data_IF_005408566701
#
_entry.id   IF_005408566701
#
_cell.length_a   1.000
_cell.length_b   1.000
_cell.length_c   1.000
_cell.angle_alpha   90.00
_cell.angle_beta   90.00
_cell.angle_gamma   90.00
#
_symmetry.space_group_name_H-M   'P 1'
#
loop_
_entity.id
_entity.type
_entity.pdbx_description
1 polymer ?
#
# COMPACT_ATOMS: atom_id res chain seq x y z
N UNK A 1 -12.97 -5.78 -5.93
CA UNK A 1 -11.65 -6.41 -5.32
C UNK A 1 -11.29 -7.21 -6.90
N UNK A 2 -11.96 -7.94 -7.25
CA UNK A 2 -12.09 -9.22 -7.92
C UNK A 2 -11.67 -8.34 -9.47
N UNK A 3 -12.12 -7.38 -9.88
CA UNK A 3 -11.62 -6.75 -11.18
C UNK A 3 -10.96 -5.92 -11.13
N UNK A 4 -10.30 -5.50 -10.20
CA UNK A 4 -9.20 -4.71 -10.09
C UNK A 4 -8.41 -5.45 -10.12
N UNK A 5 -8.47 -6.99 -8.91
CA UNK A 5 -6.73 -7.95 -9.14
C UNK A 5 -6.92 -8.65 -10.63
N UNK A 6 -8.05 -8.90 -11.27
CA UNK A 6 -8.03 -9.39 -12.76
C UNK A 6 -6.77 -8.15 -13.71
N UNK A 7 -7.34 -6.95 -13.72
CA UNK A 7 -7.03 -5.59 -14.16
C UNK A 7 -5.09 -6.07 -13.87
N UNK A 8 -4.41 -5.94 -12.75
CA UNK A 8 -3.42 -6.29 -12.13
C UNK A 8 -2.89 -7.60 -13.21
N UNK A 9 -3.68 -8.81 -12.91
CA UNK A 9 -3.04 -9.54 -13.38
C UNK A 9 -2.56 -9.66 -14.73
N UNK A 10 -3.29 -8.96 -15.50
CA UNK A 10 -3.49 -8.56 -17.36
C UNK A 10 -2.78 -7.68 -17.79
N UNK A 11 -2.57 -6.78 -16.74
CA UNK A 11 -0.95 -5.99 -16.57
C UNK A 11 0.47 -6.21 -16.48
N UNK A 12 0.17 -7.18 -15.30
CA UNK A 12 1.69 -7.70 -15.37
C UNK A 12 2.04 -9.18 -16.14
N UNK A 13 1.23 -9.50 -17.41
CA UNK A 13 0.66 -10.54 -18.33
C UNK A 13 1.84 -9.55 -19.30
N UNK A 14 1.06 -8.56 -19.82
CA UNK A 14 1.67 -7.65 -20.49
C UNK A 14 2.84 -7.24 -20.36
N UNK A 15 3.11 -7.24 -19.41
CA UNK A 15 4.61 -6.11 -19.14
C UNK A 15 5.73 -7.22 -19.49
N UNK A 16 5.61 -8.86 -18.54
CA UNK A 16 6.36 -9.79 -19.06
C UNK A 16 6.44 -9.92 -20.52
N UNK A 17 5.60 -9.93 -21.59
CA UNK A 17 5.19 -10.20 -23.05
C UNK A 17 6.18 -8.77 -23.32
N UNK A 18 6.34 -7.98 -22.92
CA UNK A 18 7.22 -6.80 -23.36
C UNK A 18 8.46 -6.55 -22.94
N UNK A 19 8.92 -7.35 -21.68
CA UNK A 19 10.25 -7.27 -21.22
C UNK A 19 11.36 -8.41 -22.13
N UNK A 20 12.27 -7.36 -22.53
CA UNK A 20 13.54 -8.34 -23.27
C UNK A 20 13.95 -9.58 -22.23
N UNK A 21 13.87 -10.75 -22.82
CA UNK A 21 14.78 -11.72 -22.44
C UNK A 21 16.21 -11.83 -21.72
N UNK A 22 16.80 -11.18 -21.98
CA UNK A 22 18.02 -9.80 -21.29
C UNK A 22 17.63 -9.63 -19.67
N UNK A 23 16.60 -9.10 -19.76
CA UNK A 23 15.86 -8.69 -18.15
C UNK A 23 15.47 -10.07 -17.34
N UNK A 24 15.37 -11.31 -17.49
CA UNK A 24 14.31 -11.94 -16.76
C UNK A 24 15.88 -13.04 -16.16
N UNK A 25 15.71 -12.37 -14.95
CA UNK A 25 16.24 -13.36 -14.06
C UNK A 25 16.27 -15.10 -14.31
N UNK A 26 17.68 -15.42 -13.92
CA UNK A 26 17.22 -17.07 -14.31
C UNK A 26 16.69 -18.12 -12.93
N UNK A 27 15.42 -18.62 -13.63
CA UNK A 27 14.61 -19.28 -12.73
C UNK A 27 15.10 -19.69 -11.14
N UNK A 28 15.22 -19.70 -10.38
CA UNK A 28 15.18 -19.96 -9.06
C UNK A 28 14.83 -21.71 -8.88
N UNK A 29 16.00 -22.18 -8.39
CA UNK A 29 15.82 -23.98 -8.36
C UNK A 29 14.22 -24.17 -7.32
N UNK A 30 13.60 -23.07 -7.19
CA UNK A 30 11.77 -23.47 -6.51
C UNK A 30 11.55 -23.34 -7.82
N UNK A 31 11.56 -22.58 -8.64
CA UNK A 31 10.35 -22.04 -9.51
C UNK A 31 11.00 -23.31 -10.66
N UNK A 32 11.94 -23.38 -11.01
CA UNK A 32 12.71 -24.89 -12.11
C UNK A 32 11.54 -26.12 -11.21
N UNK A 33 12.09 -26.77 -9.92
CA UNK A 33 11.13 -27.42 -9.52
C UNK A 33 9.57 -28.01 -9.03
N UNK A 34 8.86 -26.09 -9.41
CA UNK A 34 7.15 -26.28 -9.79
C UNK A 34 7.17 -26.12 -10.88
N UNK A 35 8.15 -25.74 -11.95
CA UNK A 35 7.77 -26.04 -13.80
C UNK A 35 7.89 -27.00 -14.19
N UNK A 36 8.76 -28.02 -13.23
CA UNK A 36 8.51 -29.76 -13.66
C UNK A 36 7.16 -30.28 -12.93
N UNK A 37 6.67 -29.79 -12.11
CA UNK A 37 5.59 -30.53 -11.55
C UNK A 37 4.48 -30.11 -11.90
N UNK A 38 3.86 -29.06 -12.25
CA UNK A 38 3.06 -28.30 -12.89
C UNK A 38 2.91 -27.39 -14.14
N UNK A 39 2.07 -27.36 -14.70
CA UNK A 39 1.13 -26.66 -16.13
C UNK A 39 2.23 -25.10 -15.56
N UNK A 40 3.06 -24.28 -16.49
CA UNK A 40 3.15 -22.60 -16.21
C UNK A 40 2.16 -22.15 -15.64
N UNK A 41 1.03 -21.95 -16.41
CA UNK A 41 0.39 -20.93 -15.56
C UNK A 41 -0.25 -21.23 -14.89
N UNK A 42 -0.34 -22.49 -14.16
CA UNK A 42 -0.46 -22.74 -12.31
C UNK A 42 0.37 -22.79 -11.67
N UNK A 43 1.65 -22.71 -12.59
CA UNK A 43 2.67 -22.15 -11.59
C UNK A 43 2.48 -20.93 -10.90
N UNK A 44 2.48 -19.65 -11.80
CA UNK A 44 2.71 -18.43 -11.89
C UNK A 44 0.61 -17.80 -11.06
N UNK A 45 0.39 -18.52 -11.10
CA UNK A 45 -1.26 -18.43 -10.04
C UNK A 45 -0.89 -18.79 -9.18
N UNK A 46 0.19 -19.85 -8.61
CA UNK A 46 0.68 -20.27 -7.32
C UNK A 46 1.09 -19.17 -7.07
N UNK A 47 2.16 -18.70 -7.45
CA UNK A 47 3.33 -18.06 -6.46
C UNK A 47 2.68 -16.66 -6.78
N UNK A 48 1.93 -16.02 -7.58
CA UNK A 48 1.00 -15.08 -7.25
C UNK A 48 0.49 -14.90 -5.63
N UNK A 49 -0.59 -15.79 -5.75
CA UNK A 49 -1.24 -16.10 -4.55
C UNK A 49 -0.31 -16.64 -3.42
N UNK A 50 0.37 -17.18 -3.38
CA UNK A 50 1.90 -17.11 -2.44
C UNK A 50 1.87 -15.71 -2.08
N UNK A 51 2.63 -15.09 -3.22
CA UNK A 51 3.07 -13.45 -2.29
C UNK A 51 2.09 -12.92 -2.12
N UNK A 52 0.99 -12.59 -2.69
CA UNK A 52 -0.40 -12.24 -2.17
C UNK A 52 -0.70 -12.10 -0.66
N UNK A 53 -0.77 -13.75 -0.25
CA UNK A 53 -0.76 -14.56 0.73
C UNK A 53 0.13 -13.99 2.02
N UNK A 54 1.42 -13.67 1.71
CA UNK A 54 2.45 -13.24 2.71
C UNK A 54 2.29 -11.64 2.58
N UNK A 55 2.18 -11.06 1.50
CA UNK A 55 1.93 -9.40 1.54
C UNK A 55 0.92 -9.02 2.99
N UNK A 56 -0.37 -9.68 2.52
CA UNK A 56 -1.53 -9.98 3.43
C UNK A 56 -1.00 -9.91 5.11
N UNK A 57 -0.08 -10.81 5.12
CA UNK A 57 0.32 -11.59 6.13
C UNK A 57 1.30 -10.40 6.85
N UNK A 58 1.86 -9.83 6.18
CA UNK A 58 3.17 -9.50 6.76
C UNK A 58 2.29 -7.87 6.91
N UNK A 59 1.64 -7.40 5.96
CA UNK A 59 0.92 -6.18 6.45
C UNK A 59 -0.21 -6.24 7.67
N UNK A 60 -0.88 -7.18 8.11
CA UNK A 60 -1.06 -7.31 9.22
C UNK A 60 -0.44 -7.46 10.41
N UNK A 61 0.83 -7.76 10.19
CA UNK A 61 1.68 -7.99 11.51
C UNK A 61 2.20 -6.86 11.61
N UNK A 62 2.49 -6.10 10.55
CA UNK A 62 3.54 -4.32 10.36
C UNK A 62 2.23 -3.74 11.24
N UNK A 63 1.07 -3.26 10.68
CA UNK A 63 -0.08 -2.22 10.68
C UNK A 63 -1.21 -2.78 11.80
N UNK A 64 -1.53 -3.33 12.15
CA UNK A 64 -2.65 -3.92 13.18
C UNK A 64 -2.19 -4.84 14.46
N UNK A 65 -0.94 -5.93 14.36
CA UNK A 65 -0.26 -6.38 15.59
C UNK A 65 0.37 -5.78 15.92
N UNK A 66 1.71 -5.44 15.30
CA UNK A 66 3.02 -4.45 16.19
C UNK A 66 2.19 -3.39 16.57
N UNK A 67 1.83 -2.57 16.57
CA UNK A 67 1.31 -1.21 17.02
C UNK A 67 0.24 -1.28 18.38
N UNK A 68 -1.15 -2.67 17.91
CA UNK A 68 -1.49 -2.67 19.20
C UNK A 68 -0.73 -3.26 20.40
N UNK A 69 0.35 -4.24 19.98
CA UNK A 69 1.14 -4.95 20.87
C UNK A 69 1.98 -4.06 21.48
N UNK A 70 2.51 -3.22 20.85
CA UNK A 70 3.43 -2.21 21.09
C UNK A 70 2.95 -1.19 22.39
N UNK A 71 1.45 -0.52 21.90
CA UNK A 71 0.28 0.00 23.27
C UNK A 71 0.39 -0.78 24.35
N UNK A 72 0.22 -2.02 24.20
CA UNK A 72 -0.88 -2.84 25.23
C UNK A 72 0.31 -2.55 26.33
N UNK A 73 1.66 -2.75 25.45
CA UNK A 73 2.83 -2.40 26.87
C UNK A 73 2.95 -1.23 28.15
N UNK A 74 2.22 -0.19 27.08
CA UNK A 74 1.59 0.92 28.24
C UNK A 74 1.13 1.17 28.78
N UNK A 75 0.15 -0.37 29.13
CA UNK A 75 -1.15 -0.19 29.65
C UNK A 75 -0.14 -0.30 31.12
N UNK A 76 0.72 -0.33 31.24
CA UNK A 76 1.56 -0.57 32.80
C UNK A 76 1.65 0.93 33.40
N UNK A 77 2.14 1.84 32.09
CA UNK A 77 2.38 3.43 32.67
C UNK A 77 0.50 4.52 32.28
N UNK A 78 0.14 3.80 32.28
CA UNK A 78 -1.61 4.35 31.88
C UNK A 78 -2.69 3.51 31.83
N UNK A 79 -3.49 3.98 32.50
CA UNK A 79 -4.75 3.38 32.81
C UNK A 79 -5.82 3.92 31.64
N UNK A 80 -5.63 5.33 31.14
CA UNK A 80 -6.46 5.91 30.38
C UNK A 80 -6.52 5.44 29.36
N UNK A 81 -8.36 5.19 28.98
CA UNK A 81 -8.44 4.49 27.92
C UNK A 81 -7.90 5.40 26.51
N UNK A 82 -8.39 5.98 26.82
CA UNK A 82 -8.55 7.59 25.65
C UNK A 82 -7.13 7.52 25.31
N UNK A 83 -6.54 7.76 26.25
CA UNK A 83 -4.57 8.47 25.62
C UNK A 83 -3.92 6.83 25.21
N UNK A 84 -4.49 5.48 25.20
CA UNK A 84 -4.08 4.88 25.03
C UNK A 84 -4.58 4.15 23.48
N UNK A 85 -5.54 4.69 23.12
CA UNK A 85 -6.29 4.53 21.89
C UNK A 85 -5.82 5.48 21.04
N UNK A 86 -5.38 6.40 21.48
CA UNK A 86 -4.84 7.63 20.68
C UNK A 86 -3.43 6.94 20.56
N UNK A 87 -2.38 7.02 21.42
CA UNK A 87 -1.33 6.48 20.99
C UNK A 87 -1.08 5.54 20.03
N UNK A 88 -1.98 5.04 19.82
CA UNK A 88 -2.27 3.50 18.85
C UNK A 88 -2.52 3.89 17.72
N UNK A 89 -3.46 4.99 17.41
CA UNK A 89 -4.27 5.60 16.26
C UNK A 89 -2.37 6.66 15.41
N UNK A 90 -1.56 7.26 16.52
CA UNK A 90 -0.85 7.69 15.93
C UNK A 90 0.03 6.67 16.03
N UNK A 91 0.61 6.08 16.66
CA UNK A 91 1.61 4.69 16.32
C UNK A 91 1.65 4.27 15.04
N UNK A 92 0.42 3.95 14.38
CA UNK A 92 0.06 3.49 13.18
C UNK A 92 -0.02 4.73 11.89
N UNK A 93 -0.15 6.02 12.35
CA UNK A 93 0.19 6.75 11.39
C UNK A 93 1.34 6.79 11.06
N UNK A 94 2.58 6.99 11.87
CA UNK A 94 3.94 7.31 11.87
C UNK A 94 4.53 6.00 10.97
N UNK A 95 3.91 4.61 11.70
CA UNK A 95 4.40 3.38 11.31
C UNK A 95 4.07 3.70 9.61
N UNK A 96 2.49 4.12 9.23
CA UNK A 96 2.51 4.39 7.98
C UNK A 96 3.14 5.14 6.91
N UNK A 97 3.60 6.39 7.59
CA UNK A 97 3.78 7.58 7.00
C UNK A 97 5.66 7.08 6.76
N UNK A 98 6.36 6.04 7.45
CA UNK A 98 7.74 5.64 7.66
C UNK A 98 7.86 4.66 6.68
N UNK A 99 7.28 4.24 6.27
CA UNK A 99 6.87 2.67 5.23
C UNK A 99 6.62 3.14 3.60
N UNK A 100 5.75 4.30 4.36
CA UNK A 100 5.49 5.42 2.38
C UNK A 100 7.12 5.71 2.53
N UNK A 101 7.83 6.84 3.12
CA UNK A 101 8.67 7.60 3.26
C UNK A 101 10.05 6.26 2.70
N UNK A 102 9.74 4.92 3.56
CA UNK A 102 10.73 3.96 3.03
C UNK A 102 10.69 3.72 1.49
N UNK A 103 9.67 3.01 0.70
CA UNK A 103 9.49 2.42 -0.37
C UNK A 103 9.74 3.57 -1.15
N UNK A 104 9.54 4.44 -1.08
CA UNK A 104 9.71 6.28 -2.16
C UNK A 104 10.91 5.77 -2.29
N UNK A 105 11.95 5.50 -1.57
CA UNK A 105 13.24 5.60 -1.99
C UNK A 105 13.45 4.54 -3.02
N UNK A 106 12.41 3.41 -3.24
CA UNK A 106 13.06 2.66 -4.22
C UNK A 106 12.77 3.21 -5.82
N UNK A 107 13.51 2.81 -6.41
CA UNK A 107 13.31 3.16 -7.99
C UNK A 107 12.51 2.84 -8.69
N UNK A 108 11.89 2.07 -8.57
CA UNK A 108 10.40 1.83 -9.45
C UNK A 108 9.28 2.45 -8.68
N UNK A 109 9.54 2.13 -7.55
CA UNK A 109 8.00 3.04 -6.51
C UNK A 109 8.52 4.62 -6.63
N UNK A 110 9.61 5.15 -6.80
CA UNK A 110 9.95 6.60 -7.28
C UNK A 110 9.12 7.00 -8.93
N UNK A 111 9.90 6.02 -9.85
CA UNK A 111 8.96 6.02 -10.79
C UNK A 111 7.42 6.76 -11.18
N UNK A 112 7.35 5.29 -10.70
CA UNK A 112 5.28 5.68 -9.95
C UNK A 112 4.82 6.75 -9.17
N UNK A 113 5.41 7.28 -8.09
CA UNK A 113 5.36 8.54 -8.07
C UNK A 113 5.46 9.70 -8.79
N UNK A 114 6.79 9.78 -9.79
CA UNK A 114 6.87 10.48 -10.78
C UNK A 114 5.52 10.94 -11.89
N UNK A 115 4.82 9.61 -11.93
CA UNK A 115 3.93 9.45 -13.25
C UNK A 115 3.06 10.01 -12.57
N UNK A 116 2.73 9.76 -11.22
CA UNK A 116 0.98 10.06 -10.26
C UNK A 116 1.31 11.92 -10.14
N UNK A 117 2.68 12.19 -10.34
CA UNK A 117 2.71 13.48 -9.78
C UNK A 117 2.00 14.40 -11.65
N UNK A 118 2.77 13.73 -12.52
CA UNK A 118 2.77 14.12 -13.77
C UNK A 118 1.44 14.24 -14.38
N UNK A 119 0.62 12.95 -13.40
CA UNK A 119 -0.80 12.79 -14.20
C UNK A 119 -1.92 14.29 -13.36
N UNK A 120 -1.07 14.84 -12.06
CA UNK A 120 -1.96 15.76 -11.73
C UNK A 120 -1.68 17.13 -12.13
N UNK A 121 -0.40 17.13 -12.49
CA UNK A 121 0.17 18.33 -13.36
C UNK A 121 -1.24 18.33 -14.27
N UNK A 122 -1.33 17.65 -15.38
CA UNK A 122 -2.00 17.21 -16.37
C UNK A 122 -3.44 17.43 -16.15
N UNK A 123 -3.80 17.09 -15.26
CA UNK A 123 -5.49 17.46 -14.61
C UNK A 123 -5.83 18.85 -14.38
N UNK A 124 -4.91 19.32 -13.69
CA UNK A 124 -4.65 20.87 -13.63
C UNK A 124 -4.59 21.87 -14.89
N UNK A 125 -3.56 21.20 -15.73
CA UNK A 125 -3.80 21.97 -17.20
C UNK A 125 -5.00 21.86 -17.63
N UNK A 126 -5.53 20.62 -17.91
CA UNK A 126 -6.95 20.35 -18.60
C UNK A 126 -8.31 20.91 -17.66
N UNK A 127 -8.20 21.45 -16.42
CA UNK A 127 -9.48 22.21 -15.36
C UNK A 127 -8.87 23.28 -15.99
N UNK A 128 -7.85 23.92 -16.31
CA UNK A 128 -7.35 25.18 -16.24
C UNK A 128 -7.83 25.28 -17.80
N UNK A 129 -8.24 24.65 -18.74
CA UNK A 129 -8.43 24.67 -19.94
C UNK A 129 -7.68 25.47 -20.95
N UNK A 130 -6.15 24.69 -20.55
CA UNK A 130 -4.89 25.26 -21.37
C UNK A 130 -4.83 23.31 -22.01
N UNK A 131 -3.82 23.91 -23.58
CA UNK A 131 -3.31 22.81 -24.40
C UNK A 131 -2.80 22.05 -23.38
N UNK A 132 -2.84 20.44 -23.61
CA UNK A 132 -2.09 19.82 -23.12
C UNK A 132 -0.64 19.42 -23.75
N UNK A 133 -0.09 19.97 -23.57
CA UNK A 133 1.71 19.96 -23.72
C UNK A 133 2.15 19.81 -22.75
N UNK A 134 3.65 19.16 -22.54
CA UNK A 134 4.45 19.13 -21.43
C UNK A 134 5.02 20.51 -21.04
N UNK A 135 4.76 21.82 -21.82
CA UNK A 135 5.55 22.91 -21.25
C UNK A 135 4.46 23.35 -20.26
N UNK A 136 3.20 23.37 -20.42
CA UNK A 136 2.17 24.08 -20.06
C UNK A 136 1.40 23.16 -18.94
N UNK A 137 1.62 21.87 -18.86
CA UNK A 137 1.69 20.75 -17.62
C UNK A 137 2.31 21.30 -16.30
N UNK A 138 3.78 21.27 -16.37
CA UNK A 138 4.45 21.44 -15.54
C UNK A 138 5.03 22.66 -14.80
N UNK A 139 3.66 23.52 -15.23
CA UNK A 139 3.89 24.69 -14.46
C UNK A 139 3.06 24.85 -13.17
N UNK A 140 2.01 23.68 -13.00
CA UNK A 140 1.22 23.12 -12.43
C UNK A 140 1.60 22.33 -11.01
N UNK A 141 1.35 22.28 -10.09
CA UNK A 141 2.00 21.60 -8.65
C UNK A 141 1.67 19.95 -9.14
N UNK A 142 2.16 19.31 -8.28
CA UNK A 142 1.44 17.96 -8.15
C UNK A 142 1.01 17.07 -7.46
N UNK A 143 0.23 18.64 -6.57
CA UNK A 143 -0.50 17.93 -5.40
C UNK A 143 -2.23 17.97 -6.37
N UNK A 144 -2.93 17.40 -5.73
CA UNK A 144 -4.74 17.10 -6.79
C UNK A 144 -5.61 16.98 -5.18
N UNK A 145 -6.59 17.61 -5.06
CA UNK A 145 -7.53 17.55 -4.06
C UNK A 145 -7.95 16.16 -4.21
N UNK A 146 -8.51 15.84 -5.14
CA UNK A 146 -9.50 14.60 -5.51
C UNK A 146 -8.14 13.60 -5.43
N UNK A 147 -7.35 13.52 -5.03
CA UNK A 147 -6.23 11.92 -5.23
C UNK A 147 -6.47 11.35 -4.24
N UNK A 148 -6.57 9.64 -4.50
CA UNK A 148 -6.94 9.08 -3.48
C UNK A 148 -6.06 8.62 -2.33
N UNK A 149 -4.66 9.12 -2.85
CA UNK A 149 -4.29 9.29 -1.61
C UNK A 149 -4.43 9.53 -0.71
N UNK A 150 -4.87 11.22 -0.99
CA UNK A 150 -5.62 12.59 0.37
C UNK A 150 -6.70 11.77 0.96
N UNK A 151 -7.31 11.21 -0.15
CA UNK A 151 -8.60 10.35 0.44
C UNK A 151 -7.99 9.27 1.62
N UNK A 152 -7.47 8.75 1.53
CA UNK A 152 -7.13 7.31 2.19
C UNK A 152 -6.59 8.17 3.60
N UNK A 153 -5.17 9.13 3.93
CA UNK A 153 -5.12 10.12 4.57
C UNK A 153 -6.29 10.41 5.80
N UNK A 154 -6.71 11.29 5.01
CA UNK A 154 -8.60 11.19 5.86
C UNK A 154 -9.09 10.36 6.56
N UNK A 155 -9.41 9.23 5.81
CA UNK A 155 -10.24 8.30 6.37
C UNK A 155 -8.94 7.50 7.41
N UNK A 156 -7.36 7.92 7.56
CA UNK A 156 -6.72 7.26 8.60
C UNK A 156 -7.09 8.16 10.01
N UNK A 157 -7.11 10.23 9.29
CA UNK A 157 -7.36 10.35 10.65
C UNK A 157 -8.73 10.46 11.41
N UNK A 158 -9.94 10.34 10.32
CA UNK A 158 -11.40 10.23 10.81
C UNK A 158 -11.18 8.62 11.89
N UNK A 159 -10.84 7.38 11.36
CA UNK A 159 -10.51 6.56 12.30
C UNK A 159 -9.90 6.31 13.12
N UNK A 160 -8.82 6.96 13.14
CA UNK A 160 -8.17 7.62 14.79
C UNK A 160 -8.75 8.39 15.98
N UNK A 161 -9.56 9.22 15.14
CA UNK A 161 -10.55 10.05 16.31
C UNK A 161 -11.96 8.82 16.36
N UNK A 162 -12.21 8.74 15.96
CA UNK A 162 -13.46 7.44 16.00
C UNK A 162 -13.38 6.64 17.11
N UNK A 163 -11.79 5.68 16.80
CA UNK A 163 -11.23 4.69 17.48
C UNK A 163 -11.13 5.04 18.86
N UNK A 164 -10.90 6.06 19.14
CA UNK A 164 -10.35 7.01 20.09
C UNK A 164 -11.32 7.19 21.20
N UNK A 165 -12.43 7.25 21.27
CA UNK A 165 -13.93 7.22 21.98
C UNK A 165 -14.21 5.47 22.67
N UNK A 166 -13.99 4.48 21.61
CA UNK A 166 -14.06 3.06 21.41
C UNK A 166 -13.41 2.78 22.85
N UNK A 167 -14.05 1.84 23.82
CA UNK A 167 -13.70 1.34 24.41
C UNK A 167 -12.55 0.22 24.79
N UNK A 168 -11.57 -0.05 25.36
CA UNK A 168 -10.75 -1.14 25.67
C UNK A 168 -10.69 -2.77 25.55
N UNK A 169 -11.46 -3.04 24.91
CA UNK A 169 -11.97 -4.38 24.56
C UNK A 169 -10.51 -5.37 25.05
N UNK A 170 -10.86 -6.44 25.03
CA UNK A 170 -9.77 -7.97 25.02
C UNK A 170 -8.95 -7.60 23.64
N UNK A 171 -7.50 -8.08 23.64
CA UNK A 171 -6.82 -7.63 22.60
C UNK A 171 -7.17 -8.62 21.71
N UNK A 172 -8.15 -9.63 21.79
CA UNK A 172 -8.40 -10.41 20.07
C UNK A 172 -9.89 -9.67 19.88
N UNK A 173 -10.44 -8.71 19.98
CA UNK A 173 -11.24 -8.21 19.86
C UNK A 173 -10.87 -6.98 19.23
N UNK A 174 -10.09 -6.25 20.08
CA UNK A 174 -9.45 -4.70 18.97
C UNK A 174 -8.42 -5.57 17.97
N UNK A 175 -8.22 -6.63 17.79
CA UNK A 175 -7.20 -7.19 16.39
C UNK A 175 -8.46 -6.92 15.19
N UNK A 176 -9.70 -7.97 15.81
CA UNK A 176 -11.28 -8.01 14.84
C UNK A 176 -11.91 -6.80 14.63
N UNK A 177 -11.59 -6.13 15.45
CA UNK A 177 -12.83 -4.72 15.52
C UNK A 177 -11.78 -3.15 14.55
N UNK A 178 -10.66 -3.52 14.40
CA UNK A 178 -9.83 -2.53 13.90
C UNK A 178 -9.11 -2.75 13.04
#
# INVERSE_FOLDING_TARGET
LISGMKTLMRSSEILEEAMPEEEIEDPSKFDQWLENKFSPKTVWNVMIGISVAISLLITIVVFVIMPTYSVNLLKHVTKNTILLNLAEGVLRLVIFVLYVLAISKMNDVKRLFQYHGAEHETIHCFENGLELTPANAKEFYTLHPRCGTSFLMFVMIISLVLFSFLGWPNLAWRIISR
#
